data_IF_951746221285
#
_entry.id   IF_951746221285
#
_cell.length_a   1.000
_cell.length_b   1.000
_cell.length_c   1.000
_cell.angle_alpha   90.00
_cell.angle_beta   90.00
_cell.angle_gamma   90.00
#
_symmetry.space_group_name_H-M   'P 1'
#
loop_
_entity.id
_entity.type
_entity.pdbx_description
1 polymer ?
#
# COMPACT_ATOMS: atom_id res chain seq x y z
N UNK A 1 5.26 24.57 8.64
CA UNK A 1 5.35 26.58 8.69
C UNK A 1 5.75 27.40 7.51
N UNK A 2 4.48 28.42 7.65
CA UNK A 2 5.06 28.64 6.05
C UNK A 2 5.77 30.32 5.99
N UNK A 3 6.36 30.44 4.99
CA UNK A 3 7.04 31.95 5.37
C UNK A 3 6.05 33.44 5.27
N UNK A 4 4.86 33.13 4.76
CA UNK A 4 3.85 33.99 4.61
C UNK A 4 2.79 33.57 5.22
N UNK A 5 2.49 34.53 6.04
CA UNK A 5 1.13 34.47 7.10
C UNK A 5 0.13 34.65 6.69
N UNK A 6 -0.13 34.73 5.13
CA UNK A 6 -1.33 34.93 4.27
C UNK A 6 -1.57 33.67 3.38
N UNK A 7 -0.59 32.70 2.89
CA UNK A 7 -0.53 31.24 3.08
C UNK A 7 -1.42 30.24 3.67
N UNK A 8 -1.88 29.15 2.74
CA UNK A 8 -2.53 28.02 3.80
C UNK A 8 -1.62 28.06 4.73
N UNK A 9 -2.31 27.43 5.93
CA UNK A 9 -1.76 27.14 7.55
C UNK A 9 -1.80 25.88 7.97
N UNK A 10 -2.42 25.09 6.93
CA UNK A 10 -2.81 24.10 7.35
C UNK A 10 -4.24 23.80 7.96
N UNK A 11 -5.14 22.79 7.86
CA UNK A 11 -6.33 22.10 8.55
C UNK A 11 -5.97 22.00 10.03
N UNK A 12 -4.61 21.90 10.94
CA UNK A 12 -4.49 21.71 11.95
C UNK A 12 -5.33 20.20 12.90
N UNK A 13 -5.81 20.76 13.65
CA UNK A 13 -6.15 19.08 14.24
C UNK A 13 -6.97 18.34 13.19
N UNK A 14 -7.96 19.06 12.45
CA UNK A 14 -8.59 18.33 11.42
C UNK A 14 -8.20 17.61 10.68
N UNK A 15 -6.53 18.24 10.16
CA UNK A 15 -5.93 17.74 9.28
C UNK A 15 -5.41 16.40 9.51
N UNK A 16 -5.46 16.62 11.08
CA UNK A 16 -4.35 14.88 12.23
C UNK A 16 -5.69 14.55 11.67
N UNK A 17 -6.59 14.76 12.23
CA UNK A 17 -8.15 13.36 12.19
C UNK A 17 -8.11 12.97 11.25
N UNK A 18 -8.23 13.37 9.29
CA UNK A 18 -8.05 12.98 8.50
C UNK A 18 -7.11 12.07 7.54
N UNK A 19 -5.74 12.62 8.20
CA UNK A 19 -4.40 11.93 8.17
C UNK A 19 -4.76 10.80 9.22
N UNK A 20 -5.23 10.84 10.43
CA UNK A 20 -5.24 9.09 11.10
C UNK A 20 -6.16 8.40 10.17
N UNK A 21 -7.52 9.06 9.83
CA UNK A 21 -8.37 8.35 8.94
C UNK A 21 -8.00 7.36 8.01
N UNK A 22 -6.71 8.17 7.47
CA UNK A 22 -6.06 7.50 6.03
C UNK A 22 -5.26 6.76 6.23
N UNK A 23 -4.19 6.58 7.10
CA UNK A 23 -3.58 5.69 7.80
C UNK A 23 -4.34 4.18 8.10
N UNK A 24 -5.64 4.68 9.29
CA UNK A 24 -6.35 3.53 9.35
C UNK A 24 -7.12 2.56 8.48
N UNK A 25 -7.69 3.64 7.37
CA UNK A 25 -7.96 2.75 5.96
C UNK A 25 -7.02 2.51 5.14
N UNK A 26 -5.66 2.80 4.93
CA UNK A 26 -4.87 2.16 4.37
C UNK A 26 -3.46 1.07 5.28
N UNK A 27 -3.85 1.22 6.31
CA UNK A 27 -3.47 0.08 7.23
C UNK A 27 -1.44 0.75 7.80
N UNK A 28 -1.68 1.83 6.79
CA UNK A 28 -0.48 2.54 7.36
C UNK A 28 0.16 3.35 8.93
N UNK A 29 1.03 3.38 9.34
CA UNK A 29 1.74 4.33 10.00
C UNK A 29 1.63 6.09 9.58
N UNK A 30 1.27 6.92 10.17
CA UNK A 30 1.51 8.27 9.87
C UNK A 30 2.52 9.13 10.80
N UNK A 31 2.87 9.88 9.81
CA UNK A 31 3.91 10.71 9.56
C UNK A 31 3.57 12.37 9.77
N UNK A 32 3.46 13.10 11.01
CA UNK A 32 2.77 14.28 11.08
C UNK A 32 3.76 15.67 11.83
N UNK A 33 4.37 16.56 11.17
CA UNK A 33 4.93 17.90 11.80
C UNK A 33 4.24 18.41 13.25
N UNK A 34 5.17 18.48 13.83
CA UNK A 34 4.69 19.07 15.57
C UNK A 34 5.31 20.58 15.17
N UNK A 35 4.68 21.74 15.24
CA UNK A 35 4.97 22.74 15.13
C UNK A 35 4.98 24.02 16.80
N UNK A 36 4.26 22.93 18.04
CA UNK A 36 3.94 23.83 18.69
C UNK A 36 3.80 22.77 19.72
N UNK A 37 4.42 22.75 21.09
CA UNK A 37 3.93 22.08 22.31
C UNK A 37 2.98 22.18 22.62
N UNK A 38 2.01 22.81 22.43
CA UNK A 38 0.22 22.92 23.01
C UNK A 38 -0.40 21.56 21.88
N UNK A 39 0.26 20.87 21.19
CA UNK A 39 -0.12 19.41 20.24
C UNK A 39 0.16 18.67 20.91
N UNK A 40 1.13 18.63 21.60
CA UNK A 40 2.11 17.33 22.30
C UNK A 40 1.24 16.12 22.55
N UNK A 41 0.36 15.95 22.91
CA UNK A 41 -0.67 15.36 24.01
C UNK A 41 -1.88 15.02 22.93
N UNK A 42 -2.30 15.23 21.43
CA UNK A 42 -2.67 15.02 20.86
C UNK A 42 -1.51 13.97 19.64
N UNK A 43 -0.39 14.57 19.59
CA UNK A 43 0.35 13.94 18.72
C UNK A 43 0.67 12.75 19.43
N UNK A 44 1.14 12.52 20.47
CA UNK A 44 1.64 11.46 21.08
C UNK A 44 0.20 10.25 21.08
N UNK A 45 -0.85 11.05 20.92
CA UNK A 45 -2.18 9.99 21.04
C UNK A 45 -2.32 9.10 19.64
N UNK A 46 -2.23 10.16 18.82
CA UNK A 46 -2.21 9.91 17.05
C UNK A 46 -1.27 9.73 16.04
N UNK A 47 -0.14 10.37 16.45
CA UNK A 47 0.89 9.91 15.28
C UNK A 47 2.00 9.10 16.05
N UNK A 48 2.30 8.55 14.94
CA UNK A 48 3.20 7.41 15.11
C UNK A 48 4.85 7.49 14.91
N UNK A 49 4.93 8.61 14.36
CA UNK A 49 6.37 9.30 14.18
C UNK A 49 6.44 10.94 14.01
N UNK A 50 6.71 11.31 15.01
CA UNK A 50 6.83 13.14 15.15
C UNK A 50 7.34 14.12 14.60
N UNK A 51 7.46 14.75 13.11
CA UNK A 51 8.48 15.13 12.18
C UNK A 51 8.81 16.72 13.24
N UNK A 52 9.94 16.84 13.61
CA UNK A 52 10.34 18.61 13.91
C UNK A 52 10.80 19.03 12.24
N UNK A 53 9.96 19.70 12.15
CA UNK A 53 10.76 20.13 10.57
C UNK A 53 11.72 21.45 11.10
N UNK A 54 12.87 21.71 10.06
CA UNK A 54 13.43 22.39 9.80
C UNK A 54 13.61 23.77 10.76
N UNK A 55 12.76 24.19 10.48
CA UNK A 55 12.51 25.55 11.45
C UNK A 55 12.56 25.43 12.97
N UNK A 56 12.13 24.07 12.89
CA UNK A 56 12.12 24.08 15.13
C UNK A 56 12.96 23.22 15.06
N UNK A 57 14.55 23.03 14.46
CA UNK A 57 15.50 22.45 14.44
C UNK A 57 16.11 23.06 15.70
N UNK A 58 16.25 24.11 15.92
CA UNK A 58 17.15 24.64 17.21
C UNK A 58 15.68 25.04 18.38
N UNK A 59 14.27 24.78 18.41
CA UNK A 59 13.19 25.34 18.94
C UNK A 59 13.30 24.32 20.20
N UNK A 60 14.95 24.54 20.84
CA UNK A 60 15.13 23.82 22.09
C UNK A 60 14.19 23.10 23.43
N UNK A 61 13.51 24.47 23.50
CA UNK A 61 12.00 23.84 24.13
C UNK A 61 10.99 22.59 23.65
N UNK A 62 11.13 23.20 22.78
CA UNK A 62 10.42 22.19 21.72
C UNK A 62 10.64 19.95 21.87
N UNK A 63 12.21 20.18 21.41
CA UNK A 63 13.28 19.29 21.75
C UNK A 63 12.95 18.75 22.91
N UNK A 64 13.15 19.41 24.22
CA UNK A 64 13.30 18.64 25.48
C UNK A 64 12.24 18.26 25.82
N UNK A 65 10.78 18.48 25.33
CA UNK A 65 9.33 18.15 25.98
C UNK A 65 9.33 17.02 24.97
N UNK A 66 9.66 16.81 23.60
CA UNK A 66 9.37 15.64 22.97
C UNK A 66 10.64 14.36 23.51
N UNK A 67 11.52 15.08 23.58
CA UNK A 67 12.55 13.94 24.85
C UNK A 67 12.26 13.31 26.11
N UNK A 68 10.64 14.00 26.67
CA UNK A 68 10.02 12.95 27.47
C UNK A 68 9.02 12.36 27.06
N UNK A 69 8.56 12.01 26.17
CA UNK A 69 7.49 11.08 25.48
C UNK A 69 8.33 10.20 24.50
N UNK A 70 7.79 8.78 24.43
CA UNK A 70 7.93 7.67 23.92
C UNK A 70 7.41 7.36 22.57
N UNK A 71 7.90 8.31 22.13
CA UNK A 71 7.48 8.17 20.23
C UNK A 71 8.82 8.45 19.42
N UNK A 72 8.75 7.81 18.45
CA UNK A 72 10.16 8.42 17.31
C UNK A 72 9.97 9.77 17.01
N UNK A 73 11.45 9.94 16.97
CA UNK A 73 11.10 11.85 16.66
C UNK A 73 11.94 11.45 15.21
N UNK A 74 11.54 12.27 13.75
CA UNK A 74 11.87 12.48 12.74
C UNK A 74 12.61 14.25 12.87
N UNK A 75 13.58 14.09 12.80
CA UNK A 75 14.29 15.53 13.26
C UNK A 75 14.91 15.91 11.66
N UNK A 76 14.59 17.03 11.24
CA UNK A 76 14.86 17.52 9.98
C UNK A 76 15.94 18.56 10.23
N UNK A 77 17.03 18.92 9.36
CA UNK A 77 17.79 19.47 9.52
C UNK A 77 17.72 21.24 8.59
N UNK A 78 17.74 22.04 9.72
CA UNK A 78 18.11 23.03 9.97
C UNK A 78 18.55 23.86 8.33
N UNK A 79 18.03 24.77 7.78
CA UNK A 79 18.71 24.71 6.10
C UNK A 79 20.04 26.15 6.37
N UNK A 80 20.47 25.76 7.76
CA UNK A 80 21.87 26.72 7.47
C UNK A 80 22.74 26.25 8.80
N UNK A 81 22.02 24.80 9.21
CA UNK A 81 22.97 24.49 10.27
C UNK A 81 23.68 23.63 9.62
N UNK A 82 25.00 23.15 10.89
CA UNK A 82 26.02 22.32 10.81
C UNK A 82 25.79 20.98 10.82
N UNK A 83 26.45 19.83 10.55
CA UNK A 83 26.13 18.25 11.03
C UNK A 83 26.27 18.07 12.46
N UNK A 84 27.33 19.30 12.87
CA UNK A 84 27.19 19.08 14.52
C UNK A 84 26.04 20.03 15.64
N UNK A 85 25.90 20.87 15.09
CA UNK A 85 24.42 21.27 15.43
C UNK A 85 23.42 20.63 15.60
N UNK A 86 22.99 20.03 14.15
CA UNK A 86 22.11 18.65 13.96
C UNK A 86 22.26 17.69 15.21
N UNK A 87 23.40 17.25 15.25
CA UNK A 87 23.64 16.19 16.14
C UNK A 87 23.26 16.87 17.40
N UNK A 88 23.62 18.18 17.74
CA UNK A 88 23.28 18.50 19.37
C UNK A 88 22.35 19.09 19.48
N UNK A 89 21.25 19.39 18.57
CA UNK A 89 19.44 19.31 18.39
C UNK A 89 18.89 17.46 18.85
N UNK A 90 19.43 16.89 17.85
CA UNK A 90 19.29 15.25 18.63
C UNK A 90 19.73 15.36 19.90
N UNK A 91 21.05 15.46 20.66
CA UNK A 91 21.14 15.40 22.26
C UNK A 91 20.12 15.70 22.86
N UNK A 92 19.55 17.09 22.34
CA UNK A 92 18.39 17.18 23.56
C UNK A 92 17.24 16.98 23.70
N UNK A 93 16.68 15.84 22.78
CA UNK A 93 16.16 14.78 22.77
C UNK A 93 15.42 13.63 23.66
N UNK A 94 17.44 13.27 22.90
CA UNK A 94 18.18 12.09 23.84
C UNK A 94 18.01 12.13 25.54
N UNK A 95 18.81 13.51 25.74
CA UNK A 95 19.53 13.64 26.94
C UNK A 95 18.44 13.48 28.46
N UNK A 96 16.82 14.14 27.68
CA UNK A 96 16.22 13.88 28.11
C UNK A 96 15.48 12.40 28.18
N UNK A 97 15.49 11.53 27.56
CA UNK A 97 15.63 10.07 27.90
C UNK A 97 14.92 9.53 26.52
N UNK A 98 14.80 10.24 25.25
CA UNK A 98 14.13 9.33 24.10
C UNK A 98 15.53 8.88 23.04
N UNK A 99 15.44 7.84 23.20
CA UNK A 99 16.79 7.68 22.13
C UNK A 99 16.31 7.40 20.98
N UNK A 100 14.75 7.42 20.25
CA UNK A 100 14.41 6.92 19.03
C UNK A 100 14.15 8.08 18.33
N UNK A 101 15.13 8.18 17.84
CA UNK A 101 16.02 9.44 17.01
C UNK A 101 16.04 9.79 15.56
N UNK A 102 15.58 9.66 14.80
CA UNK A 102 15.66 9.54 13.05
C UNK A 102 16.18 10.94 12.60
N UNK A 103 17.33 10.99 11.76
CA UNK A 103 17.66 11.99 11.60
C UNK A 103 17.34 12.59 9.66
N UNK A 104 17.24 13.80 9.15
CA UNK A 104 16.68 13.89 7.88
C UNK A 104 17.53 14.77 7.31
N UNK A 105 18.24 14.48 6.34
CA UNK A 105 18.88 15.74 5.54
C UNK A 105 17.59 16.18 4.19
N UNK A 106 17.68 17.25 4.29
CA UNK A 106 16.40 17.81 3.52
C UNK A 106 17.32 19.39 2.56
N UNK A 107 18.50 19.31 2.65
CA UNK A 107 19.33 20.84 1.80
C UNK A 107 19.76 21.57 2.56
N UNK A 108 20.74 22.13 2.38
CA UNK A 108 21.34 23.85 2.86
C UNK A 108 20.82 24.97 2.06
N UNK A 109 20.91 26.05 2.88
CA UNK A 109 20.74 27.27 2.09
C UNK A 109 22.11 27.75 1.38
N UNK A 110 22.26 28.13 -0.04
CA UNK A 110 23.76 28.31 -0.21
C UNK A 110 23.30 29.88 -1.48
N UNK A 111 24.25 29.98 -2.14
CA UNK A 111 24.17 31.17 -3.09
C UNK A 111 23.20 30.78 -3.73
N UNK A 112 23.26 29.24 -4.41
CA UNK A 112 22.58 28.88 -5.74
C UNK A 112 21.36 29.24 -5.49
N UNK A 113 21.16 29.25 -6.62
CA UNK A 113 19.24 30.02 -6.94
C UNK A 113 18.77 29.32 -7.65
N UNK A 114 19.18 27.90 -8.96
CA UNK A 114 18.48 27.18 -9.72
C UNK A 114 17.43 26.28 -8.41
N UNK A 115 18.43 25.74 -7.42
CA UNK A 115 17.11 24.87 -6.81
C UNK A 115 16.71 25.50 -5.39
N UNK A 116 15.51 25.18 -4.68
CA UNK A 116 15.20 25.96 -3.43
C UNK A 116 16.00 25.94 -2.19
N UNK A 117 17.31 25.00 -2.07
CA UNK A 117 18.50 24.78 -1.37
C UNK A 117 19.02 23.98 -2.10
N UNK A 118 20.71 23.74 -1.66
CA UNK A 118 21.20 22.69 -2.26
C UNK A 118 20.82 21.33 -1.45
N UNK A 119 20.73 20.30 -2.11
CA UNK A 119 20.80 19.40 -0.84
C UNK A 119 22.38 18.37 -0.90
N UNK A 120 22.33 18.15 0.28
CA UNK A 120 23.98 17.93 1.17
C UNK A 120 24.04 16.73 1.17
N UNK A 121 24.39 15.34 -0.09
CA UNK A 121 24.29 14.17 -0.23
C UNK A 121 25.61 13.65 0.95
N UNK A 122 26.73 14.70 0.82
CA UNK A 122 27.60 14.38 1.57
C UNK A 122 27.54 13.95 3.21
N UNK A 123 26.12 14.83 3.69
CA UNK A 123 25.36 14.20 5.13
C UNK A 123 25.63 13.19 5.33
N UNK A 124 25.30 12.27 4.91
CA UNK A 124 24.48 10.73 4.85
C UNK A 124 25.62 10.53 5.20
N UNK A 125 26.72 9.49 4.50
CA UNK A 125 27.89 9.52 5.22
C UNK A 125 28.84 9.40 6.18
N UNK A 126 28.17 11.11 6.50
CA UNK A 126 29.09 11.66 7.53
C UNK A 126 28.38 11.47 8.68
N UNK A 127 26.91 11.52 8.27
CA UNK A 127 26.17 11.31 10.25
C UNK A 127 26.41 9.76 10.11
N UNK A 128 26.34 8.81 9.03
CA UNK A 128 26.52 7.42 9.95
C UNK A 128 27.65 7.01 10.30
N UNK A 129 28.85 7.82 10.09
CA UNK A 129 29.82 7.52 10.97
C UNK A 129 30.18 8.45 12.24
N UNK A 130 29.37 9.42 12.13
CA UNK A 130 29.44 10.19 13.33
C UNK A 130 28.75 10.06 14.33
N UNK A 131 27.25 8.94 13.96
CA UNK A 131 26.32 8.92 14.97
C UNK A 131 25.85 7.44 14.60
N UNK A 132 25.16 6.92 15.80
CA UNK A 132 24.34 5.69 15.40
C UNK A 132 22.92 5.78 14.80
N UNK A 133 22.34 6.82 14.71
CA UNK A 133 20.95 6.68 13.92
C UNK A 133 20.67 6.61 12.96
N UNK A 134 19.24 6.05 12.45
CA UNK A 134 18.99 6.67 11.14
C UNK A 134 19.30 7.82 9.93
N UNK A 135 19.59 7.88 8.92
CA UNK A 135 19.31 8.92 8.14
C UNK A 135 18.75 8.96 7.49
N UNK A 136 17.57 10.03 6.90
CA UNK A 136 16.86 10.02 5.73
C UNK A 136 16.99 10.99 5.09
N UNK A 137 16.61 11.04 3.68
CA UNK A 137 16.66 11.99 3.07
C UNK A 137 15.66 12.81 2.36
N UNK A 138 15.17 14.05 1.92
CA UNK A 138 14.13 14.70 1.47
C UNK A 138 14.50 15.37 0.18
N UNK A 139 14.32 14.74 -1.17
CA UNK A 139 14.43 15.18 -1.94
C UNK A 139 13.70 16.35 -2.93
N UNK A 140 12.40 15.88 -1.80
CA UNK A 140 11.52 16.72 -2.61
C UNK A 140 12.16 18.28 -1.83
N UNK A 141 11.95 18.63 -1.01
CA UNK A 141 12.40 20.01 -0.25
C UNK A 141 13.92 20.04 -0.71
N UNK A 142 14.61 19.28 -0.83
CA UNK A 142 16.47 19.69 -0.94
C UNK A 142 15.93 19.93 -2.22
N UNK A 143 15.69 20.23 -3.34
CA UNK A 143 15.94 20.48 -4.38
C UNK A 143 14.62 22.10 -4.86
N UNK A 144 13.30 21.05 -4.37
CA UNK A 144 11.99 22.41 -4.60
C UNK A 144 11.67 21.84 -6.09
N UNK A 145 11.97 20.99 -6.75
CA UNK A 145 11.56 20.32 -8.33
C UNK A 145 11.36 19.14 -8.34
N UNK A 146 9.99 18.84 -8.72
CA UNK A 146 9.74 17.86 -9.08
C UNK A 146 10.40 17.00 -10.04
N UNK A 147 10.75 17.30 -10.86
CA UNK A 147 11.82 16.04 -11.77
C UNK A 147 12.97 15.92 -11.06
N UNK A 148 13.31 16.84 -10.32
CA UNK A 148 14.80 16.28 -9.47
C UNK A 148 14.50 15.20 -8.01
N UNK A 149 13.08 14.30 -8.00
CA UNK A 149 12.66 13.64 -7.22
C UNK A 149 13.69 12.92 -7.30
N UNK A 150 13.27 11.98 -8.38
CA UNK A 150 13.68 10.46 -8.68
C UNK A 150 15.14 11.01 -9.11
N UNK A 151 16.02 11.29 -9.82
CA UNK A 151 17.44 11.04 -9.39
C UNK A 151 18.22 11.72 -8.21
N UNK A 152 17.42 12.48 -7.30
CA UNK A 152 17.95 12.76 -5.95
C UNK A 152 17.50 11.49 -4.80
N UNK A 153 16.79 10.70 -5.16
CA UNK A 153 16.30 9.84 -4.23
C UNK A 153 16.96 8.76 -4.76
N UNK A 154 17.71 8.45 -6.13
CA UNK A 154 18.35 7.77 -6.28
C UNK A 154 19.92 7.48 -5.65
N UNK A 155 20.33 8.66 -5.79
CA UNK A 155 21.58 9.56 -5.26
C UNK A 155 21.80 9.23 -3.69
N UNK A 156 20.65 9.76 -3.27
CA UNK A 156 20.56 9.50 -1.44
C UNK A 156 20.34 7.90 -1.62
N UNK A 157 19.74 7.19 -2.08
CA UNK A 157 20.14 5.47 -1.56
C UNK A 157 21.48 4.81 -1.88
N UNK A 158 22.09 5.29 -3.12
CA UNK A 158 23.72 5.07 -3.31
C UNK A 158 24.99 5.54 -2.21
N UNK A 159 23.97 6.44 -1.75
CA UNK A 159 25.01 7.38 -0.62
C UNK A 159 24.53 6.81 0.77
N UNK A 160 24.20 6.05 0.69
CA UNK A 160 23.49 4.97 1.82
C UNK A 160 22.60 5.29 2.45
N UNK A 161 21.55 6.34 2.50
CA UNK A 161 20.46 6.67 3.21
C UNK A 161 19.64 5.67 3.47
N UNK A 162 18.78 5.44 4.99
CA UNK A 162 17.94 4.79 5.32
C UNK A 162 16.83 4.90 5.11
N UNK A 163 15.98 5.61 4.37
CA UNK A 163 14.85 5.91 4.00
C UNK A 163 15.20 7.33 3.29
N UNK A 164 14.01 7.92 2.71
CA UNK A 164 13.27 8.91 1.95
C UNK A 164 11.86 9.68 2.42
N UNK A 165 11.81 10.53 2.11
CA UNK A 165 10.59 11.57 2.31
C UNK A 165 10.21 11.96 1.26
N UNK A 166 9.17 11.47 0.65
CA UNK A 166 8.99 12.32 -0.84
C UNK A 166 7.33 12.41 -0.92
N UNK A 167 7.43 13.82 -1.56
CA UNK A 167 6.20 14.40 -1.50
C UNK A 167 5.05 14.20 -2.69
N UNK A 168 3.82 13.86 -2.70
CA UNK A 168 2.88 13.34 -3.74
C UNK A 168 1.71 13.47 -3.62
N UNK A 169 1.48 14.32 -4.46
CA UNK A 169 -0.35 14.90 -4.50
C UNK A 169 -0.83 14.67 -5.71
N UNK A 170 -1.89 14.49 -6.25
CA UNK A 170 -3.14 13.83 -6.65
C UNK A 170 -3.26 14.83 -8.24
N UNK A 171 -3.11 16.34 -7.95
CA UNK A 171 -3.19 17.16 -8.93
C UNK A 171 -2.01 18.62 -7.78
N UNK A 172 -0.77 18.34 -8.18
CA UNK A 172 0.87 19.54 -7.85
C UNK A 172 -0.19 20.73 -8.33
N UNK A 173 -0.16 21.10 -9.71
CA UNK A 173 -0.93 22.61 -10.27
C UNK A 173 -1.85 23.39 -9.46
N UNK A 174 -2.87 22.37 -8.29
CA UNK A 174 -3.56 22.94 -7.68
C UNK A 174 -3.19 22.73 -5.94
N UNK A 175 -2.27 22.48 -5.79
CA UNK A 175 -1.95 21.83 -4.20
C UNK A 175 -1.71 23.15 -3.65
N UNK A 176 -2.56 23.31 -2.45
CA UNK A 176 -2.36 25.20 -1.55
C UNK A 176 -0.88 24.92 -0.66
N UNK A 177 0.09 23.58 -0.87
CA UNK A 177 1.60 24.08 -0.50
C UNK A 177 2.61 23.33 -1.40
N UNK A 178 3.57 23.60 -1.62
CA UNK A 178 4.52 22.48 -2.35
C UNK A 178 4.61 21.77 -3.72
N UNK A 179 3.40 22.76 -4.38
CA UNK A 179 3.10 21.69 -5.51
C UNK A 179 4.43 21.76 -6.40
N UNK A 180 5.17 22.75 -6.86
CA UNK A 180 5.99 22.60 -7.57
C UNK A 180 7.10 21.20 -7.44
N UNK A 181 7.38 21.22 -6.00
CA UNK A 181 8.19 20.01 -6.03
C UNK A 181 7.27 18.32 -5.46
N UNK A 182 5.73 18.74 -5.30
CA UNK A 182 5.22 17.46 -5.64
C UNK A 182 5.08 16.54 -6.74
N UNK A 183 5.44 15.06 -6.91
CA UNK A 183 5.31 14.12 -7.90
C UNK A 183 3.74 14.31 -7.68
N UNK A 184 3.35 13.32 -8.77
CA UNK A 184 2.29 12.79 -8.95
C UNK A 184 1.90 11.17 -8.82
N UNK A 185 0.81 10.59 -8.55
CA UNK A 185 0.99 8.94 -7.80
C UNK A 185 1.45 7.98 -8.72
N UNK A 186 1.24 8.24 -10.25
CA UNK A 186 1.53 7.92 -12.00
C UNK A 186 3.30 7.77 -11.74
N UNK A 187 3.82 9.04 -11.33
CA UNK A 187 5.33 9.11 -11.25
C UNK A 187 6.23 8.59 -10.19
N UNK A 188 5.10 8.64 -8.86
CA UNK A 188 5.42 7.13 -7.78
C UNK A 188 5.81 6.07 -7.47
N UNK A 189 4.91 6.13 -8.30
CA UNK A 189 4.69 4.25 -8.69
C UNK A 189 5.96 4.34 -9.66
N UNK A 190 5.93 5.03 -10.93
CA UNK A 190 7.21 4.47 -11.94
C UNK A 190 8.28 4.48 -11.18
N UNK A 191 8.61 5.35 -10.24
CA UNK A 191 10.25 5.38 -9.49
C UNK A 191 10.17 4.19 -9.06
N UNK A 192 9.62 3.44 -8.03
CA UNK A 192 9.47 2.74 -6.65
C UNK A 192 10.28 1.52 -7.45
N UNK A 193 9.87 1.05 -8.30
CA UNK A 193 10.57 -0.17 -8.81
C UNK A 193 12.34 0.09 -9.14
N UNK A 194 12.34 1.41 -9.56
CA UNK A 194 14.01 1.47 -9.82
C UNK A 194 14.09 1.64 -8.00
N UNK A 195 13.70 2.42 -6.99
CA UNK A 195 14.39 2.79 -5.92
C UNK A 195 14.91 1.10 -4.92
N UNK A 196 14.06 0.36 -5.63
CA UNK A 196 14.24 -0.87 -5.32
C UNK A 196 15.21 -1.32 -5.60
N UNK A 197 15.69 -1.69 -6.94
CA UNK A 197 17.10 -1.90 -7.53
C UNK A 197 18.15 -1.48 -6.56
N UNK A 198 18.10 0.44 -6.97
CA UNK A 198 19.30 0.98 -6.09
C UNK A 198 20.06 0.47 -5.03
N UNK A 199 17.94 0.00 -3.85
CA UNK A 199 18.45 -0.64 -2.32
C UNK A 199 19.12 -1.74 -2.15
N UNK A 200 18.59 -2.13 -3.32
CA UNK A 200 19.28 -3.86 -3.66
C UNK A 200 20.90 -3.88 -3.85
N UNK A 201 21.08 -2.90 -4.80
CA UNK A 201 22.47 -2.67 -5.03
C UNK A 201 23.51 -2.51 -3.87
N UNK A 202 23.04 -1.30 -2.44
CA UNK A 202 23.46 -1.09 -1.57
C UNK A 202 23.44 -2.40 -0.25
N UNK A 203 22.77 -3.34 -0.64
CA UNK A 203 22.14 -4.63 0.41
C UNK A 203 21.40 -4.00 1.17
N UNK A 204 20.41 -3.00 0.62
CA UNK A 204 19.36 -2.76 1.40
C UNK A 204 18.20 -2.99 0.57
N UNK A 205 16.91 -3.47 1.37
CA UNK A 205 15.76 -3.69 1.18
C UNK A 205 14.88 -2.49 1.38
N UNK A 206 14.05 -1.85 0.44
CA UNK A 206 12.32 -1.60 0.54
C UNK A 206 11.70 -2.24 0.37
N UNK A 207 10.70 -2.77 1.30
CA UNK A 207 9.88 -3.57 1.54
C UNK A 207 8.66 -3.17 0.84
N UNK A 208 7.91 -3.86 0.32
CA UNK A 208 6.16 -3.69 -0.80
C UNK A 208 5.80 -4.00 0.56
N UNK A 209 5.64 -3.36 2.04
CA UNK A 209 4.73 -3.52 2.99
C UNK A 209 3.15 -3.52 2.04
N UNK A 210 2.52 -3.94 2.49
CA UNK A 210 1.09 -4.23 2.56
C UNK A 210 0.57 -4.78 1.00
N UNK A 211 1.26 -6.05 0.41
CA UNK A 211 1.06 -6.42 -0.68
C UNK A 211 0.72 -7.92 -0.32
N UNK A 212 -0.84 -8.59 -1.05
CA UNK A 212 -0.82 -10.00 -1.20
C UNK A 212 -0.67 -10.71 -2.59
N UNK A 213 0.11 -11.74 -2.91
CA UNK A 213 -0.14 -12.00 -3.80
C UNK A 213 -0.91 -13.22 -3.36
N UNK A 214 -2.39 -13.58 -4.40
CA UNK A 214 -3.42 -14.65 -4.75
C UNK A 214 -3.24 -15.70 -5.89
N UNK A 215 -4.00 -16.92 -5.22
CA UNK A 215 -3.66 -17.68 -6.92
C UNK A 215 -4.99 -17.61 -7.12
N UNK A 216 -4.68 -16.79 -8.35
CA UNK A 216 -6.12 -16.26 -9.38
C UNK A 216 -5.74 -15.38 -9.71
N UNK A 217 -6.84 -15.03 -11.07
CA UNK A 217 -7.37 -13.74 -11.29
C UNK A 217 -7.98 -12.85 -10.36
N UNK A 218 -8.40 -11.50 -10.72
CA UNK A 218 -9.41 -10.47 -9.93
C UNK A 218 -10.24 -11.34 -9.97
N UNK A 219 -11.30 -10.90 -8.93
CA UNK A 219 -12.25 -11.38 -9.03
C UNK A 219 -12.55 -12.96 -8.92
N UNK A 220 -11.43 -13.78 -8.50
CA UNK A 220 -12.10 -15.01 -8.06
C UNK A 220 -11.84 -14.71 -6.38
N UNK A 221 -12.54 -16.34 -6.05
CA UNK A 221 -12.48 -16.46 -4.39
C UNK A 221 -11.46 -16.80 -3.60
N UNK A 222 -9.87 -17.13 -4.47
CA UNK A 222 -8.41 -16.13 -3.76
C UNK A 222 -8.81 -14.23 -3.74
N UNK A 223 -8.53 -14.13 -4.56
CA UNK A 223 -9.14 -12.46 -4.36
C UNK A 223 -10.01 -12.19 -3.48
N UNK A 224 -10.98 -12.76 -3.33
CA UNK A 224 -12.31 -12.39 -2.03
C UNK A 224 -11.83 -13.00 -1.10
N UNK A 225 -11.13 -13.96 -0.59
CA UNK A 225 -10.28 -14.60 0.50
C UNK A 225 -9.09 -12.93 1.10
N UNK A 226 -8.53 -12.68 -0.17
CA UNK A 226 -7.26 -11.88 -0.16
C UNK A 226 -8.15 -10.57 0.76
N UNK A 227 -9.01 -10.00 0.03
CA UNK A 227 -9.77 -8.43 0.01
C UNK A 227 -10.47 -8.74 1.53
N UNK A 228 -10.80 -10.00 1.95
CA UNK A 228 -11.72 -10.20 3.44
C UNK A 228 -10.31 -9.60 4.47
N UNK A 229 -9.50 -10.77 4.02
CA UNK A 229 -8.24 -11.10 5.55
C UNK A 229 -7.34 -9.49 5.29
N UNK A 230 -7.13 -8.78 4.05
CA UNK A 230 -6.28 -7.51 3.72
C UNK A 230 -6.47 -6.54 2.99
N UNK A 231 -8.09 -6.04 3.61
CA UNK A 231 -8.78 -5.15 2.75
C UNK A 231 -7.91 -3.74 2.25
N UNK A 232 -6.84 -3.70 2.82
CA UNK A 232 -6.36 -2.30 2.77
C UNK A 232 -4.95 -2.20 1.78
N UNK A 233 -4.79 -3.72 1.51
CA UNK A 233 -3.63 -4.02 0.69
C UNK A 233 -3.58 -4.08 -1.11
N UNK A 234 -2.53 -4.25 -1.41
CA UNK A 234 -2.33 -4.30 -2.86
C UNK A 234 -2.15 -5.70 -3.41
N UNK A 235 -3.58 -5.93 -3.93
CA UNK A 235 -3.57 -7.56 -4.40
C UNK A 235 -3.08 -7.57 -5.92
N UNK A 236 -2.36 -8.86 -6.06
CA UNK A 236 -1.45 -9.25 -7.29
C UNK A 236 -2.39 -10.75 -7.44
N UNK A 237 -2.86 -10.52 -8.47
CA UNK A 237 -3.41 -12.17 -8.76
C UNK A 237 -2.22 -12.74 -9.69
N UNK A 238 -1.95 -13.84 -9.26
CA UNK A 238 -1.04 -15.05 -10.31
C UNK A 238 -1.81 -16.46 -10.84
N UNK A 239 -1.07 -16.87 -12.24
CA UNK A 239 -2.19 -17.71 -12.59
C UNK A 239 -1.63 -19.04 -12.24
N UNK A 240 -0.44 -19.51 -11.75
CA UNK A 240 0.34 -20.53 -11.37
C UNK A 240 0.09 -20.75 -9.84
N UNK A 241 0.24 -21.42 -8.71
CA UNK A 241 0.43 -21.32 -7.45
C UNK A 241 2.13 -21.05 -7.56
N UNK A 242 3.12 -21.77 -8.21
CA UNK A 242 4.73 -21.27 -8.25
C UNK A 242 4.82 -19.70 -8.31
N UNK A 243 4.00 -19.32 -8.74
CA UNK A 243 4.04 -17.32 -9.13
C UNK A 243 3.68 -17.07 -8.00
N UNK A 244 2.93 -17.59 -6.99
CA UNK A 244 2.39 -16.91 -5.59
C UNK A 244 3.38 -17.01 -4.54
N UNK A 245 3.90 -18.61 -4.74
CA UNK A 245 4.86 -18.16 -3.65
C UNK A 245 6.39 -18.30 -3.84
N UNK A 246 6.60 -18.23 -5.46
CA UNK A 246 8.29 -17.21 -5.96
C UNK A 246 7.67 -15.97 -5.57
N UNK A 247 6.47 -14.89 -5.73
CA UNK A 247 6.44 -13.77 -5.61
C UNK A 247 6.69 -13.32 -3.68
N UNK A 248 6.31 -14.13 -2.99
CA UNK A 248 6.93 -14.16 -1.29
C UNK A 248 8.04 -14.38 -1.03
N UNK A 249 8.62 -16.04 -1.54
CA UNK A 249 10.17 -16.09 -1.25
C UNK A 249 10.70 -15.16 -1.79
N UNK A 250 11.03 -13.86 -2.98
CA UNK A 250 11.44 -13.46 -3.58
C UNK A 250 11.12 -11.77 -3.07
N UNK A 251 10.17 -11.50 -1.70
CA UNK A 251 10.17 -10.16 -1.28
C UNK A 251 9.73 -9.41 -2.34
N UNK A 252 8.82 -9.58 -3.49
CA UNK A 252 7.54 -9.37 -4.47
C UNK A 252 6.46 -8.59 -3.69
N UNK A 253 5.78 -9.90 -2.84
CA UNK A 253 4.58 -9.61 -1.79
C UNK A 253 5.01 -10.07 -0.45
N UNK A 254 4.34 -9.09 0.13
CA UNK A 254 4.83 -9.59 1.73
C UNK A 254 3.53 -10.83 2.40
N UNK A 255 2.55 -11.30 1.09
CA UNK A 255 1.90 -12.30 2.04
C UNK A 255 1.46 -13.08 0.72
N UNK A 256 1.10 -14.14 0.79
CA UNK A 256 0.77 -15.29 -0.55
C UNK A 256 -0.63 -15.73 0.13
N UNK A 257 -1.74 -16.05 -0.77
CA UNK A 257 -2.90 -16.43 -0.18
C UNK A 257 -3.29 -17.78 -1.48
N UNK A 258 -3.53 -18.84 -0.67
CA UNK A 258 -3.27 -19.92 -1.89
C UNK A 258 -4.96 -20.90 -1.24
N UNK A 259 -5.70 -21.52 -1.90
CA UNK A 259 -6.58 -22.46 -1.70
C UNK A 259 -5.76 -23.88 -1.02
N UNK A 260 -6.26 -24.83 0.08
CA UNK A 260 -5.89 -25.61 0.49
C UNK A 260 -6.97 -27.05 0.56
N UNK A 261 -8.20 -26.58 0.60
CA UNK A 261 -9.11 -27.43 0.80
C UNK A 261 -10.20 -26.96 0.29
N UNK A 262 -10.89 -28.00 -0.83
CA UNK A 262 -12.17 -27.37 -1.07
C UNK A 262 -13.72 -28.42 -0.59
N UNK A 263 -14.64 -27.45 -0.16
CA UNK A 263 -15.45 -28.76 1.02
C UNK A 263 -16.33 -30.18 -0.62
N UNK A 264 -16.19 -29.77 -1.58
CA UNK A 264 -15.94 -30.76 -2.91
C UNK A 264 -15.24 -31.15 -3.79
N UNK A 265 -14.31 -30.67 -3.93
CA UNK A 265 -13.19 -31.16 -4.86
C UNK A 265 -11.70 -31.62 -4.10
N UNK A 266 -12.12 -31.81 -2.56
CA UNK A 266 -10.93 -32.10 -1.95
C UNK A 266 -10.01 -31.23 -1.50
N UNK A 267 -8.85 -32.05 -0.81
CA UNK A 267 -7.19 -30.96 -0.88
C UNK A 267 -6.90 -30.83 -2.03
N UNK A 268 -6.16 -29.25 -2.11
CA UNK A 268 -5.40 -28.71 -3.24
C UNK A 268 -3.39 -29.41 -2.72
N UNK A 269 -3.61 -30.93 -3.20
CA UNK A 269 -2.28 -31.62 -2.52
C UNK A 269 -0.60 -30.75 -3.27
N UNK A 270 -0.82 -30.26 -4.42
CA UNK A 270 0.29 -28.89 -4.75
C UNK A 270 0.78 -27.98 -3.85
N UNK A 271 -0.55 -27.44 -3.15
CA UNK A 271 -0.20 -26.17 -2.54
C UNK A 271 0.33 -26.67 -1.21
N UNK A 272 -0.52 -27.75 -0.54
CA UNK A 272 0.13 -28.32 0.81
C UNK A 272 1.31 -28.50 0.95
N UNK A 273 1.55 -29.55 -0.01
CA UNK A 273 3.01 -29.51 -0.50
C UNK A 273 4.48 -28.89 -0.68
N UNK A 274 4.13 -27.37 -1.27
CA UNK A 274 4.43 -25.95 -1.52
C UNK A 274 4.79 -24.94 0.00
N UNK A 275 3.53 -25.40 0.74
CA UNK A 275 3.20 -24.57 2.03
C UNK A 275 4.57 -25.54 3.27
N UNK A 276 5.07 -27.30 2.79
CA UNK A 276 6.00 -27.51 3.72
C UNK A 276 7.60 -27.01 3.14
N UNK A 277 7.82 -25.82 2.78
CA UNK A 277 8.96 -24.96 2.97
C UNK A 277 9.39 -24.21 3.82
N UNK A 278 10.51 -24.85 4.72
CA UNK A 278 11.16 -24.37 5.66
C UNK A 278 10.85 -23.13 6.12
N UNK A 279 11.15 -22.04 4.91
CA UNK A 279 11.46 -20.77 4.56
C UNK A 279 9.82 -19.78 5.04
N UNK A 280 9.12 -20.59 5.10
CA UNK A 280 7.70 -20.48 5.07
C UNK A 280 6.73 -20.30 6.74
N UNK A 281 6.36 -19.71 7.08
CA UNK A 281 5.04 -19.67 8.04
C UNK A 281 4.11 -19.58 7.64
N UNK A 282 2.95 -20.16 7.75
CA UNK A 282 1.69 -19.81 7.89
C UNK A 282 1.10 -18.97 8.92
N UNK A 283 0.24 -17.68 8.71
CA UNK A 283 0.33 -17.27 9.67
C UNK A 283 -1.87 -16.81 9.71
N UNK A 284 -2.56 -17.61 9.09
CA UNK A 284 -3.71 -16.88 9.31
C UNK A 284 -4.44 -17.98 8.41
N UNK A 285 -5.63 -18.20 8.80
CA UNK A 285 -6.97 -19.37 7.84
C UNK A 285 -8.34 -18.68 7.81
N UNK A 286 -8.54 -18.93 6.73
CA UNK A 286 -10.43 -18.56 6.06
C UNK A 286 -11.09 -19.37 5.14
N UNK A 287 -11.89 -19.81 5.88
CA UNK A 287 -13.44 -20.70 5.12
C UNK A 287 -13.99 -19.69 4.28
N UNK A 288 -14.10 -19.76 3.25
CA UNK A 288 -14.57 -18.62 2.38
C UNK A 288 -15.38 -19.56 1.81
N UNK A 289 -17.51 -19.29 2.30
CA UNK A 289 -18.11 -19.71 1.57
C UNK A 289 -18.10 -19.48 -0.33
N UNK A 290 -18.66 -20.82 -1.19
CA UNK A 290 -18.35 -20.55 -2.41
C UNK A 290 -19.88 -20.00 -2.95
N UNK A 291 -19.83 -18.57 -2.76
CA UNK A 291 -21.40 -18.20 -3.03
C UNK A 291 -21.12 -17.61 -4.69
N UNK A 292 -22.08 -18.35 -5.21
CA UNK A 292 -22.27 -18.07 -6.74
C UNK A 292 -23.51 -17.44 -7.16
N UNK A 293 -23.39 -16.11 -7.73
CA UNK A 293 -24.40 -15.34 -8.65
C UNK A 293 -24.79 -15.28 -10.05
N UNK A 294 -26.24 -15.10 -10.11
CA UNK A 294 -25.89 -14.94 -11.75
C UNK A 294 -26.08 -13.01 -12.07
N UNK A 295 -24.94 -13.06 -12.93
CA UNK A 295 -24.90 -11.45 -13.01
C UNK A 295 -24.97 -11.21 -14.33
N UNK A 296 -25.65 -9.60 -14.53
CA UNK A 296 -25.93 -9.53 -16.30
C UNK A 296 -25.06 -8.11 -16.10
N UNK A 297 -25.60 -7.49 -17.50
CA UNK A 297 -24.98 -5.64 -17.55
C UNK A 297 -26.84 -4.93 -17.18
N UNK A 298 -26.08 -3.87 -16.59
CA UNK A 298 -27.45 -2.64 -16.11
C UNK A 298 -28.80 -3.01 -16.93
N UNK A 299 -29.76 -3.09 -16.32
CA UNK A 299 -30.98 -3.19 -16.64
C UNK A 299 -31.17 -4.18 -17.50
N UNK A 300 -30.73 -5.68 -17.49
CA UNK A 300 -31.18 -7.11 -17.70
C UNK A 300 -32.53 -7.34 -17.28
N UNK A 301 -33.04 -7.91 -17.76
CA UNK A 301 -34.43 -8.49 -17.24
C UNK A 301 -33.91 -10.28 -17.34
N UNK A 302 -34.34 -10.97 -16.28
CA UNK A 302 -34.09 -12.30 -15.91
C UNK A 302 -34.91 -13.21 -17.39
N UNK A 303 -35.84 -12.88 -17.60
CA UNK A 303 -36.61 -13.21 -19.01
C UNK A 303 -35.71 -12.93 -19.85
N UNK A 304 -35.34 -12.27 -20.39
CA UNK A 304 -34.80 -11.65 -21.69
C UNK A 304 -33.03 -12.45 -21.90
N UNK A 305 -32.98 -13.14 -20.70
CA UNK A 305 -31.59 -14.45 -20.55
C UNK A 305 -31.73 -14.92 -21.71
N UNK A 306 -29.99 -15.09 -22.81
CA UNK A 306 -30.24 -16.44 -23.62
C UNK A 306 -28.80 -17.05 -23.74
N UNK A 307 -27.76 -16.61 -23.13
CA UNK A 307 -27.09 -17.15 -22.95
C UNK A 307 -26.45 -16.61 -21.11
N UNK A 308 -25.24 -18.30 -20.83
CA UNK A 308 -25.10 -18.33 -19.47
C UNK A 308 -23.60 -18.22 -19.44
N UNK A 309 -22.48 -17.22 -19.21
CA UNK A 309 -21.48 -17.62 -19.18
C UNK A 309 -20.69 -18.67 -17.66
N UNK A 310 -19.80 -19.34 -17.73
CA UNK A 310 -18.79 -19.69 -16.96
C UNK A 310 -18.14 -20.68 -16.84
N UNK A 311 -17.61 -21.26 -15.67
CA UNK A 311 -16.28 -22.46 -15.78
C UNK A 311 -17.31 -23.97 -15.71
N UNK A 312 -17.25 -24.74 -16.25
CA UNK A 312 -17.69 -26.02 -16.42
C UNK A 312 -17.96 -26.52 -14.68
N UNK A 313 -17.61 -26.29 -14.02
CA UNK A 313 -17.61 -26.80 -12.04
C UNK A 313 -18.46 -25.62 -11.91
N UNK A 314 -18.70 -24.53 -12.06
CA UNK A 314 -19.36 -23.74 -11.46
C UNK A 314 -21.06 -24.19 -12.81
N UNK A 315 -21.20 -24.01 -13.57
CA UNK A 315 -22.45 -25.11 -14.22
C UNK A 315 -23.02 -26.04 -13.34
N UNK A 316 -21.65 -26.92 -13.08
CA UNK A 316 -22.17 -27.94 -12.31
C UNK A 316 -22.70 -28.08 -10.75
N UNK A 317 -22.25 -26.87 -10.05
CA UNK A 317 -22.78 -26.43 -8.82
C UNK A 317 -24.00 -25.64 -8.93
N UNK A 318 -24.68 -25.38 -10.13
CA UNK A 318 -25.82 -24.33 -10.29
C UNK A 318 -26.96 -25.39 -11.43
N UNK A 319 -26.94 -26.69 -11.17
CA UNK A 319 -27.34 -27.21 -12.05
C UNK A 319 -29.30 -27.03 -11.47
N UNK A 320 -29.97 -27.06 -10.30
CA UNK A 320 -31.34 -26.90 -9.89
C UNK A 320 -31.29 -25.54 -10.22
N UNK A 321 -30.43 -24.74 -10.34
CA UNK A 321 -30.80 -23.06 -11.11
C UNK A 321 -31.09 -23.49 -12.27
N UNK A 322 -30.19 -23.59 -12.92
CA UNK A 322 -29.75 -23.74 -14.45
C UNK A 322 -31.10 -24.45 -15.14
N UNK A 323 -31.94 -25.66 -15.12
CA UNK A 323 -32.86 -26.16 -14.64
C UNK A 323 -34.42 -24.98 -14.66
N UNK A 324 -33.83 -24.34 -14.83
CA UNK A 324 -35.32 -23.01 -14.53
C UNK A 324 -35.06 -22.11 -15.82
N UNK A 325 -33.80 -22.25 -16.15
CA UNK A 325 -33.53 -21.46 -17.88
C UNK A 325 -33.49 -22.56 -18.71
N UNK A 326 -34.36 -23.71 -19.09
CA UNK A 326 -33.81 -24.12 -20.30
C UNK A 326 -33.42 -23.73 -21.69
N UNK A 327 -33.44 -22.54 -21.82
CA UNK A 327 -33.45 -21.70 -23.05
C UNK A 327 -32.59 -21.16 -23.22
N UNK A 328 -31.79 -20.76 -22.18
CA UNK A 328 -30.52 -20.83 -22.28
C UNK A 328 -29.27 -21.58 -22.69
N UNK A 329 -28.44 -20.86 -23.71
CA UNK A 329 -26.96 -21.69 -23.91
C UNK A 329 -25.93 -21.45 -22.82
N UNK A 330 -25.25 -22.39 -22.10
CA UNK A 330 -24.38 -22.46 -21.36
C UNK A 330 -23.20 -22.37 -21.92
N UNK A 331 -22.16 -21.65 -22.14
CA UNK A 331 -21.05 -21.27 -22.76
C UNK A 331 -19.76 -21.34 -21.70
N UNK A 332 -18.62 -21.93 -21.64
CA UNK A 332 -17.76 -22.82 -20.68
C UNK A 332 -16.54 -21.13 -21.16
N UNK A 333 -15.78 -21.05 -19.75
CA UNK A 333 -15.18 -20.01 -19.86
C UNK A 333 -13.72 -20.38 -19.14
N UNK A 334 -12.52 -20.16 -18.82
CA UNK A 334 -11.09 -20.81 -18.24
C UNK A 334 -11.93 -20.54 -16.60
N UNK A 335 -12.29 -19.31 -16.12
CA UNK A 335 -12.73 -18.98 -14.87
C UNK A 335 -14.13 -18.80 -14.72
N UNK A 336 -14.75 -18.15 -13.44
CA UNK A 336 -15.72 -17.52 -13.37
C UNK A 336 -15.67 -16.15 -13.32
N UNK A 337 -14.35 -15.80 -12.96
CA UNK A 337 -13.99 -14.49 -13.23
C UNK A 337 -14.15 -13.85 -14.60
N UNK A 338 -13.30 -14.48 -15.66
CA UNK A 338 -13.18 -13.92 -16.49
C UNK A 338 -14.32 -14.30 -17.69
N UNK A 339 -15.49 -15.15 -17.21
CA UNK A 339 -16.94 -15.36 -17.42
C UNK A 339 -17.00 -13.62 -17.44
N UNK A 340 -17.32 -13.31 -16.06
CA UNK A 340 -17.80 -11.62 -15.71
C UNK A 340 -17.24 -11.12 -16.60
N UNK A 341 -16.03 -10.66 -17.11
CA UNK A 341 -15.23 -9.95 -17.65
C UNK A 341 -15.99 -10.06 -19.18
N UNK A 342 -16.18 -10.87 -19.38
CA UNK A 342 -16.52 -10.99 -21.22
C UNK A 342 -17.89 -11.05 -21.18
N UNK A 343 -18.61 -11.21 -20.32
CA UNK A 343 -20.12 -10.80 -20.09
C UNK A 343 -20.21 -9.15 -19.98
N UNK A 344 -19.48 -8.39 -19.09
CA UNK A 344 -19.26 -7.11 -19.06
C UNK A 344 -18.58 -6.12 -20.35
N UNK A 345 -17.44 -7.12 -21.02
CA UNK A 345 -16.58 -6.68 -22.28
C UNK A 345 -18.14 -6.71 -24.09
N UNK A 346 -19.18 -7.60 -23.31
CA UNK A 346 -20.18 -8.09 -24.37
C UNK A 346 -21.04 -6.90 -24.20
N UNK A 347 -21.56 -6.66 -22.48
CA UNK A 347 -22.45 -5.53 -23.01
C UNK A 347 -23.40 -5.64 -22.82
N UNK A 348 -24.55 -6.55 -23.37
CA UNK A 348 -25.85 -6.95 -24.73
C UNK A 348 -26.55 -7.25 -22.84
N UNK A 349 -27.89 -7.27 -23.15
CA UNK A 349 -29.21 -7.60 -22.41
C UNK A 349 -29.49 -8.87 -22.76
N UNK A 350 -28.77 -10.25 -23.44
CA UNK A 350 -29.29 -11.28 -23.35
C UNK A 350 -27.95 -12.34 -22.88
N UNK A 351 -27.09 -11.60 -22.29
CA UNK A 351 -25.93 -12.38 -21.62
C UNK A 351 -25.77 -12.21 -19.86
N UNK A 352 -25.44 -13.47 -19.23
CA UNK A 352 -25.38 -13.32 -18.10
C UNK A 352 -24.03 -14.62 -17.60
N UNK A 353 -23.66 -14.12 -16.80
CA UNK A 353 -22.23 -15.13 -16.07
C UNK A 353 -22.55 -15.75 -14.79
N UNK A 354 -22.35 -16.89 -14.48
CA UNK A 354 -22.52 -16.96 -13.42
C UNK A 354 -21.24 -16.72 -12.66
N UNK A 355 -20.70 -15.79 -11.24
CA UNK A 355 -19.68 -15.22 -10.75
C UNK A 355 -19.70 -15.09 -9.13
N UNK A 356 -18.67 -14.74 -9.10
CA UNK A 356 -18.54 -14.09 -7.33
C UNK A 356 -19.02 -13.06 -7.47
N UNK A 357 -19.61 -12.27 -6.18
CA UNK A 357 -19.99 -11.48 -5.58
C UNK A 357 -18.81 -10.01 -6.08
N UNK A 358 -17.47 -10.70 -5.91
CA UNK A 358 -16.20 -9.45 -6.48
C UNK A 358 -16.19 -9.41 -7.68
N UNK A 359 -16.43 -10.44 -8.42
CA UNK A 359 -16.30 -10.96 -10.10
C UNK A 359 -17.53 -9.87 -10.51
N UNK A 360 -18.39 -9.55 -10.31
CA UNK A 360 -19.24 -8.77 -10.17
C UNK A 360 -19.51 -7.22 -10.05
N UNK A 361 -18.97 -6.80 -8.65
CA UNK A 361 -18.32 -5.57 -8.42
C UNK A 361 -17.68 -4.98 -9.03
N UNK A 362 -16.02 -6.05 -9.29
CA UNK A 362 -15.14 -5.55 -10.28
C UNK A 362 -15.40 -5.12 -12.10
N UNK A 363 -16.45 -6.02 -12.53
CA UNK A 363 -16.86 -5.60 -13.72
C UNK A 363 -18.11 -4.96 -14.17
N UNK A 364 -18.36 -4.11 -12.77
CA UNK A 364 -19.64 -3.06 -13.06
C UNK A 364 -21.04 -4.35 -13.47
N UNK A 365 -21.26 -4.83 -12.99
CA UNK A 365 -22.56 -5.87 -13.10
C UNK A 365 -23.10 -6.21 -12.26
N UNK A 366 -24.51 -5.99 -12.78
CA UNK A 366 -25.57 -6.11 -11.14
C UNK A 366 -25.61 -7.86 -11.17
N UNK A 367 -25.81 -7.80 -9.66
CA UNK A 367 -26.64 -9.27 -9.33
C UNK A 367 -27.90 -9.43 -9.32
N UNK A 368 -28.49 -10.30 -11.01
CA UNK A 368 -29.55 -10.78 -10.80
C UNK A 368 -30.50 -11.62 -9.59
N UNK A 369 -29.57 -12.52 -9.37
CA UNK A 369 -29.67 -13.74 -8.02
C UNK A 369 -28.49 -13.90 -7.46
N UNK A 370 -29.09 -14.08 -6.54
CA UNK A 370 -28.19 -14.48 -5.22
C UNK A 370 -28.05 -16.08 -5.08
N UNK A 371 -26.62 -16.67 -4.60
CA UNK A 371 -26.39 -17.94 -4.01
C UNK A 371 -27.35 -19.06 -4.88
N UNK A 372 -27.37 -19.37 -6.26
CA UNK A 372 -27.61 -19.98 -7.11
C UNK A 372 -26.90 -21.21 -7.32
N UNK A 373 -25.69 -21.76 -6.23
CA UNK A 373 -25.47 -22.74 -5.98
C UNK A 373 -26.05 -23.91 -5.47
N UNK A 374 -25.92 -24.65 -5.80
CA UNK A 374 -26.86 -26.19 -5.14
C UNK A 374 -26.84 -26.86 -3.77
N UNK A 375 -25.70 -26.27 -3.50
CA UNK A 375 -25.59 -26.88 -1.75
C UNK A 375 -24.60 -25.43 -1.49
N UNK A 376 -25.28 -25.13 -0.30
CA UNK A 376 -25.05 -24.14 0.33
C UNK A 376 -24.00 -24.10 1.16
N UNK A 377 -23.56 -25.31 1.63
CA UNK A 377 -22.19 -25.97 2.90
C UNK A 377 -20.98 -25.58 1.65
N UNK A 378 -21.36 -25.21 0.33
CA UNK A 378 -19.69 -25.22 -0.01
C UNK A 378 -18.95 -23.98 0.50
N UNK A 379 -17.48 -24.85 0.25
CA UNK A 379 -16.60 -23.68 1.13
C UNK A 379 -15.23 -24.16 0.15
N UNK A 380 -14.28 -22.90 0.70
CA UNK A 380 -12.88 -23.58 0.22
C UNK A 380 -12.12 -22.67 1.51
N UNK A 381 -11.50 -23.48 2.07
CA UNK A 381 -10.15 -22.84 2.57
C UNK A 381 -9.05 -22.12 2.24
N UNK A 382 -8.88 -21.10 2.77
CA UNK A 382 -7.55 -20.55 2.05
C UNK A 382 -6.61 -20.14 3.72
N UNK A 383 -5.68 -20.96 2.95
CA UNK A 383 -4.45 -20.05 3.66
C UNK A 383 -3.54 -19.33 3.85
N UNK A 384 -3.22 -18.39 4.76
CA UNK A 384 -2.24 -16.86 4.53
C UNK A 384 -0.93 -17.12 4.88
N UNK A 385 0.20 -17.21 4.10
CA UNK A 385 1.75 -17.20 4.50
C UNK A 385 2.38 -16.32 3.99
N UNK A 386 3.50 -16.12 4.76
CA UNK A 386 4.72 -15.29 4.40
C UNK A 386 5.97 -15.48 4.79
N UNK A 387 6.90 -14.86 4.37
CA UNK A 387 8.37 -15.78 4.72
C UNK A 387 8.55 -15.64 5.89
N UNK A 388 9.47 -15.99 6.74
CA UNK A 388 10.04 -16.13 8.20
C UNK A 388 10.71 -15.09 8.05
#
# INVERSE_FOLDING_TARGET
PRTSPYSFQGLRLEGLMLLKKAGEAAGLPIVSEITNINYLEVFEQYVDLIQVGARNMQNFELLKELGKIKKPILLKRGFSNTLEELLMACEYIMNEGNQDVILCERGIRTFETYTRNTLDLSAVPALKRMSHLPVLVDPSHGSGLSWMVEPLSKAAIAAGADGLIIEVHNDPGKALSDGPQSITPAEFSYIMPKLREYARLEGRRISIPHTVAYAGTPGSFANEAAEKLYPTHVHTGFERFEDVFDAVLNGKAEIGVVPVENSLAGKVTEVIEMLEDDRLEITDRIKLPIRLMLVAPAGTDLSGIRKIYSHEKAFGQCRKFLSTMPDCRLISYSTTSAAASAVAAINDKYSAAIASETAARLNRLEILQESIQDDENDYTEFVVFRKK
#
